data_IF_112387808677
#
_entry.id   IF_112387808677
#
_cell.length_a   1.000
_cell.length_b   1.000
_cell.length_c   1.000
_cell.angle_alpha   90.00
_cell.angle_beta   90.00
_cell.angle_gamma   90.00
#
_symmetry.space_group_name_H-M   'P 1'
#
loop_
_entity.id
_entity.type
_entity.pdbx_description
1 polymer ?
#
# COMPACT_ATOMS: atom_id res chain seq x y z
N UNK A 1 8.09 -15.00 -20.04
CA UNK A 1 9.50 -13.90 -19.09
C UNK A 1 8.52 -12.25 -19.36
N UNK A 2 8.36 -11.70 -20.30
CA UNK A 2 7.84 -10.63 -20.60
C UNK A 2 6.08 -10.32 -19.92
N UNK A 3 5.64 -11.35 -20.15
CA UNK A 3 3.86 -10.99 -19.38
C UNK A 3 4.04 -11.44 -18.38
N UNK A 4 5.18 -12.20 -17.81
CA UNK A 4 5.07 -12.29 -16.37
C UNK A 4 5.75 -10.69 -15.61
N UNK A 5 6.70 -10.18 -15.87
CA UNK A 5 6.75 -9.15 -15.66
C UNK A 5 5.92 -8.22 -15.57
N UNK A 6 4.93 -8.27 -16.77
CA UNK A 6 3.99 -6.98 -16.81
C UNK A 6 2.85 -6.90 -15.72
N UNK A 7 2.68 -8.25 -15.65
CA UNK A 7 1.49 -8.79 -14.54
C UNK A 7 2.36 -8.38 -12.95
N UNK A 8 3.23 -8.81 -12.45
CA UNK A 8 3.83 -8.67 -11.33
C UNK A 8 4.02 -6.85 -10.80
N UNK A 9 4.13 -6.20 -12.12
CA UNK A 9 4.73 -4.65 -11.96
C UNK A 9 3.13 -4.31 -11.68
N UNK A 10 1.96 -4.86 -12.74
CA UNK A 10 0.86 -4.10 -12.66
C UNK A 10 -0.04 -4.05 -10.86
N UNK A 11 0.47 -5.72 -10.29
CA UNK A 11 0.38 -6.54 -9.15
C UNK A 11 0.57 -5.54 -8.19
N UNK A 12 2.17 -5.12 -7.96
CA UNK A 12 2.82 -3.91 -7.38
C UNK A 12 2.27 -2.53 -6.94
N UNK A 13 1.62 -2.18 -8.84
CA UNK A 13 1.42 -0.82 -8.39
C UNK A 13 -0.12 -0.71 -8.10
N UNK A 14 -1.53 -1.83 -8.36
CA UNK A 14 -2.47 -2.23 -7.56
C UNK A 14 -1.78 -1.88 -6.22
N UNK A 15 -1.52 -2.65 -5.65
CA UNK A 15 -0.93 -2.39 -3.99
C UNK A 15 -0.44 -1.04 -3.56
N UNK A 16 0.05 -0.72 -4.20
CA UNK A 16 0.82 0.92 -3.73
C UNK A 16 -0.59 2.04 -3.94
N UNK A 17 -1.50 1.96 -5.21
CA UNK A 17 -2.70 2.14 -4.81
C UNK A 17 -3.70 1.95 -3.45
N UNK A 18 -3.55 0.38 -3.48
CA UNK A 18 -4.45 -0.03 -2.20
C UNK A 18 -3.65 1.11 -0.71
N UNK A 19 -2.59 1.09 -0.64
CA UNK A 19 -1.61 1.20 0.29
C UNK A 19 -2.33 2.43 0.13
N UNK A 20 -2.27 3.41 -0.56
CA UNK A 20 -2.44 5.02 -0.75
C UNK A 20 -3.99 5.29 -0.22
N UNK A 21 -4.79 4.56 -0.81
CA UNK A 21 -6.14 4.94 -0.14
C UNK A 21 -6.89 4.89 1.53
N UNK A 22 -5.92 3.74 1.90
CA UNK A 22 -5.89 3.85 3.31
C UNK A 22 -4.99 4.62 4.01
N UNK A 23 -3.83 4.92 3.37
CA UNK A 23 -4.08 6.33 4.04
C UNK A 23 -5.25 7.53 3.86
N UNK A 24 -5.67 7.95 2.83
CA UNK A 24 -6.95 8.81 2.71
C UNK A 24 -7.71 8.60 3.22
N UNK A 25 -8.48 7.34 3.48
CA UNK A 25 -9.62 7.21 4.07
C UNK A 25 -9.18 6.76 5.83
N UNK A 26 -7.75 6.70 6.27
CA UNK A 26 -7.49 6.65 7.20
C UNK A 26 -7.51 8.44 8.11
N UNK A 27 -6.68 9.32 6.89
CA UNK A 27 -6.85 10.60 7.43
C UNK A 27 -8.36 11.34 7.31
N UNK A 28 -9.39 10.95 6.88
CA UNK A 28 -10.70 11.13 6.73
C UNK A 28 -11.53 10.79 8.25
N UNK A 29 -10.94 9.92 8.62
CA UNK A 29 -11.65 8.85 9.91
C UNK A 29 -11.12 9.76 10.84
N UNK A 30 -9.68 10.08 11.10
CA UNK A 30 -9.00 10.77 12.04
C UNK A 30 -9.40 12.10 11.64
N UNK A 31 -10.22 12.93 11.09
CA UNK A 31 -10.37 14.45 10.97
C UNK A 31 -11.79 14.50 11.46
N UNK A 32 -12.58 13.49 11.44
CA UNK A 32 -13.90 13.41 11.92
C UNK A 32 -13.73 12.71 12.72
N UNK A 33 -12.94 11.76 13.51
CA UNK A 33 -12.75 11.75 15.00
C UNK A 33 -12.67 12.56 15.62
N UNK A 34 -11.41 13.63 15.53
CA UNK A 34 -11.16 14.46 16.58
C UNK A 34 -12.23 15.65 16.46
N UNK A 35 -13.00 16.16 15.17
CA UNK A 35 -13.66 17.25 15.44
C UNK A 35 -14.64 16.11 16.50
N UNK A 36 -15.31 15.18 16.75
CA UNK A 36 -16.48 14.70 17.54
C UNK A 36 -15.89 14.51 18.83
N UNK A 37 -15.03 14.39 19.19
CA UNK A 37 -14.18 13.91 20.71
C UNK A 37 -14.23 12.74 20.53
N UNK A 38 -14.38 11.80 19.31
CA UNK A 38 -14.34 10.43 19.55
C UNK A 38 -13.18 9.92 19.22
N UNK A 39 -12.28 9.70 20.65
CA UNK A 39 -11.09 8.84 20.13
C UNK A 39 -10.48 7.66 19.77
N UNK A 40 -11.37 6.61 19.80
CA UNK A 40 -11.57 5.43 18.97
C UNK A 40 -11.12 5.68 17.58
N UNK A 41 -12.61 6.57 16.95
CA UNK A 41 -12.15 7.09 15.63
C UNK A 41 -10.85 7.59 15.31
N UNK A 42 -10.22 7.92 15.95
CA UNK A 42 -9.08 8.39 15.76
C UNK A 42 -7.62 8.19 15.88
N UNK A 43 -7.07 6.79 16.80
CA UNK A 43 -6.62 5.72 17.06
C UNK A 43 -6.75 5.09 15.72
N UNK A 44 -8.14 4.48 15.28
CA UNK A 44 -7.94 3.81 14.02
C UNK A 44 -8.05 4.67 12.52
N UNK A 45 -8.19 5.89 12.64
CA UNK A 45 -7.48 6.45 11.48
C UNK A 45 -6.27 6.42 11.24
N UNK A 46 -5.54 6.79 12.60
CA UNK A 46 -4.20 7.04 12.86
C UNK A 46 -3.32 5.83 12.11
N UNK A 47 -3.86 4.31 12.89
CA UNK A 47 -3.06 2.77 12.50
C UNK A 47 -4.08 2.64 10.74
N UNK A 48 -5.05 2.87 10.37
CA UNK A 48 -5.17 3.24 9.14
C UNK A 48 -4.26 3.69 8.31
N UNK A 49 -3.88 4.86 8.86
CA UNK A 49 -2.73 6.18 7.74
C UNK A 49 -1.58 5.01 7.89
N UNK A 50 -0.80 4.63 8.93
CA UNK A 50 0.57 3.78 8.95
C UNK A 50 0.72 2.55 8.50
N UNK A 51 -0.28 1.96 8.45
CA UNK A 51 -0.78 0.36 7.90
C UNK A 51 -0.62 0.77 5.84
N UNK A 52 -1.79 1.65 5.80
CA UNK A 52 -1.65 1.79 4.16
C UNK A 52 -0.49 2.41 3.79
N UNK A 53 0.48 3.78 4.41
CA UNK A 53 1.95 3.86 4.02
C UNK A 53 2.53 2.86 4.33
N UNK A 54 2.74 1.76 5.12
CA UNK A 54 3.77 0.57 5.11
C UNK A 54 3.53 -0.28 4.03
N UNK A 55 2.13 -0.70 3.37
CA UNK A 55 1.90 -1.14 2.36
C UNK A 55 1.98 -0.33 0.90
N UNK A 56 2.21 0.96 1.26
CA UNK A 56 2.43 1.51 -0.14
C UNK A 56 3.54 1.12 -0.53
N UNK A 57 4.49 1.86 0.56
CA UNK A 57 6.12 1.87 0.21
C UNK A 57 6.26 0.46 0.18
N UNK A 58 6.17 -0.20 0.80
CA UNK A 58 6.79 -2.10 0.69
C UNK A 58 6.38 -2.53 -0.79
N UNK A 59 5.06 -2.40 -1.30
CA UNK A 59 4.45 -3.16 -2.26
C UNK A 59 5.30 -3.12 -3.44
N UNK A 60 5.82 -1.31 -4.03
CA UNK A 60 6.98 -1.13 -4.74
C UNK A 60 8.05 -2.27 -4.63
N UNK A 61 8.98 -1.85 -3.72
CA UNK A 61 10.05 -2.97 -3.22
C UNK A 61 9.54 -5.23 -3.60
N UNK A 62 8.76 -5.43 -3.26
CA UNK A 62 8.36 -6.78 -3.27
C UNK A 62 8.54 -6.97 -4.42
N UNK A 63 7.34 -5.86 -5.64
CA UNK A 63 7.39 -6.17 -7.03
C UNK A 63 8.78 -6.39 -7.47
N UNK A 64 9.63 -4.88 -7.18
CA UNK A 64 10.82 -4.94 -8.18
C UNK A 64 11.78 -6.02 -7.67
N UNK A 65 11.97 -6.79 -6.51
CA UNK A 65 12.56 -7.87 -5.99
C UNK A 65 12.39 -9.12 -6.53
N UNK A 66 10.64 -9.49 -7.11
CA UNK A 66 10.47 -10.25 -7.86
C UNK A 66 10.88 -10.14 -9.40
N UNK A 67 10.66 -9.36 -10.01
CA UNK A 67 10.92 -8.90 -11.29
C UNK A 67 12.54 -8.91 -11.42
N UNK A 68 13.59 -8.73 -10.86
CA UNK A 68 14.78 -9.40 -10.58
C UNK A 68 15.23 -10.49 -10.19
N UNK A 69 14.59 -11.47 -9.24
CA UNK A 69 14.32 -12.75 -9.52
C UNK A 69 13.91 -13.95 -10.88
N UNK A 70 12.88 -12.77 -11.53
CA UNK A 70 12.46 -13.72 -12.55
C UNK A 70 13.69 -13.17 -13.92
N UNK A 71 14.28 -12.08 -13.61
CA UNK A 71 15.53 -12.03 -14.43
C UNK A 71 16.72 -12.48 -14.75
N UNK A 72 16.78 -13.47 -13.54
CA UNK A 72 18.28 -14.30 -13.27
C UNK A 72 17.71 -15.92 -13.64
N UNK A 73 16.33 -15.90 -14.03
CA UNK A 73 16.05 -17.45 -13.84
C UNK A 73 16.78 -17.79 -16.34
N UNK A 74 17.59 -18.62 -15.94
CA UNK A 74 17.96 -19.14 -17.28
C UNK A 74 17.45 -19.19 -18.44
N UNK A 75 17.37 -18.80 -19.34
CA UNK A 75 16.20 -18.63 -20.28
C UNK A 75 16.18 -20.09 -21.09
#
# INVERSE_FOLDING_TARGET
MEIVIKLVTALGTVGVVIGLFAVYTGYMKFSTGQKNDNGPAVDQGIQSMVLGGVMAAMSGGIAATIIAALNNLPK
#
